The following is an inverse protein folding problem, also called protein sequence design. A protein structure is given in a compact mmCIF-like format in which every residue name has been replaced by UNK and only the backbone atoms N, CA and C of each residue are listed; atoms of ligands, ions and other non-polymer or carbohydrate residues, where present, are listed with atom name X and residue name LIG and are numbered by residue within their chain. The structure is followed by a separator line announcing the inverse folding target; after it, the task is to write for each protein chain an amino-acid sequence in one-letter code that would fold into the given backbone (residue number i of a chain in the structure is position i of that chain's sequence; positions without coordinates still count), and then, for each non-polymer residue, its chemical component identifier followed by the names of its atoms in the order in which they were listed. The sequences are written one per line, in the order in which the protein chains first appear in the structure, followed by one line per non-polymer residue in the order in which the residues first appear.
data_IF_821144635974
#
_entry.id   IF_821144635974
#
_cell.length_a   1.000
_cell.length_b   1.000
_cell.length_c   1.000
_cell.angle_alpha   90.00
_cell.angle_beta   90.00
_cell.angle_gamma   90.00
#
_symmetry.space_group_name_H-M   'P 1'
#
loop_
_entity.id
_entity.type
_entity.pdbx_description
1 polymer ?
#
# COMPACT_ATOMS: atom_id res chain seq x y z
N UNK A 1 -10.33 -3.23 -8.35
CA UNK A 1 -10.57 -1.69 -8.09
C UNK A 1 -9.22 -1.28 -7.64
N UNK A 2 -8.43 -1.87 -6.48
CA UNK A 2 -7.28 -1.64 -5.76
C UNK A 2 -6.10 -1.85 -6.77
N UNK A 3 -6.02 -3.02 -7.34
CA UNK A 3 -5.07 -3.89 -8.29
C UNK A 3 -5.15 -2.40 -9.28
N UNK A 4 -6.27 -2.11 -10.00
CA UNK A 4 -5.97 -1.11 -10.93
C UNK A 4 -5.44 0.18 -10.57
N UNK A 5 -5.50 0.69 -9.20
CA UNK A 5 -5.12 2.28 -9.16
C UNK A 5 -3.34 1.77 -8.72
N UNK A 6 -2.88 0.72 -7.96
CA UNK A 6 -1.56 -0.04 -7.46
C UNK A 6 -0.98 0.44 -9.04
N UNK A 7 -1.34 -0.23 -9.70
CA UNK A 7 -0.98 0.20 -11.32
C UNK A 7 -0.23 1.29 -11.99
N UNK A 8 -1.79 1.85 -11.43
CA UNK A 8 -1.65 3.22 -12.26
C UNK A 8 -0.93 3.88 -11.62
N UNK A 9 -0.67 4.15 -9.92
CA UNK A 9 0.25 5.09 -9.25
C UNK A 9 1.89 5.03 -9.66
N UNK A 10 1.96 3.41 -10.19
CA UNK A 10 2.94 2.20 -10.08
C UNK A 10 3.88 2.69 -11.94
N UNK A 11 2.45 2.88 -12.92
CA UNK A 11 3.18 3.08 -13.83
C UNK A 11 3.77 4.48 -14.18
N UNK A 12 3.50 5.56 -13.20
CA UNK A 12 3.78 7.62 -13.54
C UNK A 12 5.15 7.50 -12.91
N UNK A 13 5.91 6.31 -11.77
CA UNK A 13 7.09 7.37 -11.22
C UNK A 13 8.10 6.20 -11.00
N UNK A 14 7.99 5.01 -11.12
CA UNK A 14 9.02 3.59 -10.54
C UNK A 14 9.67 2.79 -11.30
N UNK A 15 10.49 2.83 -12.21
CA UNK A 15 11.34 1.52 -12.95
C UNK A 15 11.94 0.45 -11.87
N UNK A 16 10.55 -0.46 -11.49
CA UNK A 16 11.01 -1.52 -11.15
C UNK A 16 10.93 -2.89 -11.96
N UNK A 17 11.65 -3.88 -10.91
CA UNK A 17 11.76 -5.17 -11.54
C UNK A 17 10.44 -5.78 -11.61
N UNK A 18 9.92 -6.25 -12.83
CA UNK A 18 8.63 -6.77 -13.26
C UNK A 18 8.25 -8.21 -12.19
N UNK A 19 8.91 -8.99 -11.53
CA UNK A 19 8.35 -9.46 -10.52
C UNK A 19 7.76 -9.08 -9.14
N UNK A 20 8.29 -7.76 -8.96
CA UNK A 20 7.74 -7.46 -7.71
C UNK A 20 6.46 -7.05 -8.04
N UNK A 21 6.25 -6.00 -9.31
CA UNK A 21 4.71 -5.79 -9.51
C UNK A 21 3.51 -6.89 -9.64
N UNK A 22 4.11 -8.36 -10.38
CA UNK A 22 3.44 -8.83 -10.09
C UNK A 22 2.87 -9.78 -8.40
N UNK A 23 3.75 -9.57 -7.54
CA UNK A 23 3.94 -9.92 -6.32
C UNK A 23 2.65 -8.62 -5.46
N UNK A 24 2.98 -7.24 -5.78
CA UNK A 24 2.41 -6.17 -5.32
C UNK A 24 0.99 -6.75 -5.98
N UNK A 25 0.57 -6.96 -7.13
CA UNK A 25 -0.56 -6.78 -8.01
C UNK A 25 -1.60 -7.95 -6.88
N UNK A 26 -0.97 -9.36 -6.26
CA UNK A 26 -1.49 -10.41 -5.82
C UNK A 26 -1.90 -9.69 -4.78
N UNK A 27 -0.81 -9.11 -3.84
CA UNK A 27 -0.77 -8.44 -2.79
C UNK A 27 -2.47 -7.55 -2.63
N UNK A 28 -2.67 -6.96 -3.62
CA UNK A 28 -3.71 -5.74 -4.19
C UNK A 28 -4.97 -6.75 -3.95
N UNK A 29 -5.03 -8.04 -4.40
CA UNK A 29 -6.29 -8.62 -4.64
C UNK A 29 -6.50 -9.31 -3.19
N UNK A 30 -5.27 -9.55 -2.41
CA UNK A 30 -5.91 -10.68 -1.53
C UNK A 30 -5.56 -9.83 -0.20
N UNK A 31 -5.12 -8.64 -0.19
CA UNK A 31 -4.93 -7.86 1.38
C UNK A 31 -6.32 -7.88 2.22
N UNK A 32 -7.27 -8.60 1.71
CA UNK A 32 -8.32 -8.63 3.00
C UNK A 32 -8.69 -9.82 2.94
N UNK A 33 -7.92 -10.99 2.59
CA UNK A 33 -8.33 -12.64 3.02
C UNK A 33 -8.77 -12.75 4.61
N UNK A 34 -7.98 -11.79 5.28
CA UNK A 34 -7.94 -11.91 6.77
C UNK A 34 -8.91 -11.48 7.22
N UNK A 35 -10.18 -11.22 6.56
CA UNK A 35 -11.52 -10.64 7.55
C UNK A 35 -12.37 -11.35 7.62
N UNK A 36 -12.40 -12.63 7.07
CA UNK A 36 -13.11 -14.10 7.69
C UNK A 36 -12.41 -14.64 9.09
N UNK A 37 -11.48 -14.15 9.60
CA UNK A 37 -11.28 -14.17 11.01
C UNK A 37 -11.08 -13.17 11.73
N UNK A 38 -11.12 -11.92 11.55
CA UNK A 38 -11.34 -10.80 12.03
C UNK A 38 -11.25 -9.36 11.33
N UNK A 39 -12.26 -8.27 12.00
CA UNK A 39 -11.79 -7.26 11.31
C UNK A 39 -10.81 -6.18 11.88
N UNK A 40 -10.72 -6.27 13.33
CA UNK A 40 -9.65 -5.72 13.71
C UNK A 40 -7.95 -6.38 13.52
N UNK A 41 -7.04 -6.17 12.76
CA UNK A 41 -6.37 -6.39 12.57
C UNK A 41 -6.22 -7.28 11.14
N UNK A 42 -6.75 -7.46 10.34
CA UNK A 42 -6.96 -8.20 8.99
C UNK A 42 -5.61 -8.41 8.43
N UNK A 43 -4.91 -7.48 8.22
CA UNK A 43 -3.59 -7.15 7.60
C UNK A 43 -2.64 -8.65 8.32
N UNK A 44 -3.10 -8.57 9.68
CA UNK A 44 -2.02 -9.56 10.42
C UNK A 44 -2.53 -11.46 10.08
N UNK A 45 -3.63 -11.58 10.37
CA UNK A 45 -4.46 -12.37 9.80
C UNK A 45 -4.13 -13.06 8.23
N UNK A 46 -4.43 -12.16 7.42
CA UNK A 46 -4.22 -12.42 6.20
C UNK A 46 -2.96 -12.41 5.55
N UNK A 47 -1.62 -12.19 6.32
CA UNK A 47 -0.25 -12.44 6.78
C UNK A 47 0.01 -13.76 7.03
N UNK A 48 -0.86 -14.34 8.01
CA UNK A 48 -0.59 -15.30 9.06
C UNK A 48 -1.15 -16.69 7.27
N UNK A 49 -2.63 -16.25 7.29
CA UNK A 49 -2.76 -17.07 6.28
C UNK A 49 -1.82 -17.13 5.11
N UNK A 50 -1.74 -16.54 4.60
CA UNK A 50 -0.30 -16.60 3.18
C UNK A 50 1.00 -17.24 3.94
N UNK A 51 1.15 -16.49 4.88
CA UNK A 51 2.54 -17.34 5.22
C UNK A 51 2.42 -19.33 5.66
N UNK A 52 1.27 -19.33 5.68
CA UNK A 52 0.89 -20.91 6.27
C UNK A 52 0.42 -21.42 5.65
N UNK A 53 -0.62 -20.88 4.20
CA UNK A 53 -1.31 -21.92 3.32
C UNK A 53 -0.24 -22.46 2.36
N UNK A 54 -1.46 -23.56 1.75
CA UNK A 54 -0.03 -24.33 0.72
C UNK A 54 -0.78 -23.26 -0.44
N UNK A 55 0.25 -22.83 -1.28
CA UNK A 55 0.30 -21.88 -2.03
C UNK A 55 0.93 -22.32 -4.02
N UNK A 56 0.15 -23.45 -4.46
CA UNK A 56 0.85 -24.33 -5.67
C UNK A 56 1.00 -22.93 -6.46
N UNK A 57 2.41 -23.38 -7.62
CA UNK A 57 2.76 -21.99 -8.07
C UNK A 57 3.24 -20.92 -7.78
N UNK A 58 3.34 -21.18 -6.36
CA UNK A 58 3.87 -19.91 -5.63
C UNK A 58 5.73 -20.14 -5.27
N UNK A 59 6.44 -19.59 -5.63
CA UNK A 59 7.86 -19.84 -4.95
C UNK A 59 7.88 -19.16 -3.48
N UNK A 60 8.33 -20.16 -2.57
CA UNK A 60 8.36 -19.74 -0.80
C UNK A 60 9.18 -18.40 -1.05
N UNK A 61 9.99 -17.76 -1.89
CA UNK A 61 10.27 -16.95 -1.82
C UNK A 61 9.37 -15.61 -2.12
N UNK A 62 7.81 -15.46 -3.35
CA UNK A 62 6.88 -15.25 -3.39
C UNK A 62 6.42 -14.85 -2.76
N UNK A 63 5.85 -16.05 -1.97
CA UNK A 63 5.17 -16.53 -0.87
C UNK A 63 5.00 -15.60 0.15
N UNK A 64 6.58 -15.34 0.69
CA UNK A 64 6.67 -14.91 2.19
C UNK A 64 6.21 -13.09 1.61
N UNK A 65 6.86 -12.42 0.61
CA UNK A 65 7.24 -11.38 -0.36
C UNK A 65 5.51 -11.04 -0.31
N UNK A 66 4.38 -11.53 -0.52
CA UNK A 66 3.14 -11.86 -0.42
C UNK A 66 2.28 -11.55 0.49
N UNK A 67 3.03 -12.30 1.84
CA UNK A 67 2.50 -11.97 2.74
C UNK A 67 3.55 -10.97 3.61
N UNK A 68 4.05 -10.45 3.70
CA UNK A 68 4.34 -9.59 3.99
C UNK A 68 4.21 -7.77 3.70
N UNK A 69 3.51 -7.63 2.26
CA UNK A 69 2.99 -7.21 1.77
C UNK A 69 1.46 -6.61 2.24
N UNK A 70 1.08 -7.75 2.32
CA UNK A 70 -0.19 -7.76 2.88
C UNK A 70 -0.06 -7.68 4.58
N UNK A 71 0.64 -7.98 4.90
CA UNK A 71 1.30 -7.28 6.56
C UNK A 71 1.34 -5.93 6.83
N UNK A 72 2.12 -5.23 5.72
CA UNK A 72 2.28 -4.07 5.59
C UNK A 72 1.48 -2.89 4.82
N UNK A 73 0.19 -3.42 4.24
CA UNK A 73 -0.87 -2.28 3.31
C UNK A 73 -1.68 -1.50 4.40
N UNK A 74 -1.72 -1.54 6.05
CA UNK A 74 -2.15 -0.70 6.68
C UNK A 74 -2.03 -0.91 8.04
N UNK A 75 -2.26 0.32 9.34
CA UNK A 75 -1.97 0.43 10.13
C UNK A 75 -0.28 0.96 10.37
N UNK A 76 0.41 1.22 11.50
CA UNK A 76 1.42 1.36 11.94
C UNK A 76 2.12 0.63 11.44
N UNK A 77 3.63 1.00 10.59
CA UNK A 77 4.97 0.89 10.41
C UNK A 77 5.32 0.37 11.24
N UNK A 78 6.68 -0.30 12.04
CA UNK A 78 7.34 -0.81 12.65
C UNK A 78 8.82 -0.47 12.01
N UNK A 79 10.02 0.24 12.98
CA UNK A 79 11.02 0.32 12.81
C UNK A 79 11.83 -0.77 11.98
N UNK A 80 11.41 -2.04 12.82
CA UNK A 80 12.27 -2.99 12.46
C UNK A 80 11.30 -3.52 10.37
N UNK A 81 10.23 -2.42 10.52
CA UNK A 81 9.12 -3.06 9.13
C UNK A 81 11.18 -3.57 7.75
N UNK A 82 11.60 -2.25 7.68
CA UNK A 82 12.71 -2.51 6.59
C UNK A 82 14.34 -3.48 6.94
N UNK A 83 14.05 -3.44 8.31
CA UNK A 83 14.99 -4.91 8.52
C UNK A 83 14.65 -6.39 8.51
N UNK A 84 13.32 -6.43 8.43
CA UNK A 84 12.34 -7.34 8.71
C UNK A 84 12.23 -7.97 7.03
N UNK A 85 12.54 -6.85 6.57
CA UNK A 85 12.12 -7.22 5.02
C UNK A 85 13.02 -6.37 4.01
N UNK A 86 14.84 -6.56 3.59
CA UNK A 86 15.25 -6.08 3.26
C UNK A 86 15.55 -5.70 1.65
N UNK A 87 14.67 -6.86 0.77
CA UNK A 87 14.36 -7.19 -0.37
C UNK A 87 12.72 -6.04 -1.16
N UNK A 88 12.53 -5.81 0.19
CA UNK A 88 10.77 -5.08 0.04
C UNK A 88 11.01 -3.33 -0.21
N UNK A 89 10.46 -3.30 -1.51
CA UNK A 89 10.66 -1.99 -2.02
C UNK A 89 9.67 -0.97 -1.06
N UNK A 90 10.06 -0.02 -0.49
CA UNK A 90 9.12 0.90 0.78
C UNK A 90 7.90 1.70 -0.41
N UNK A 91 8.50 1.81 -1.33
CA UNK A 91 7.46 2.42 -2.97
C UNK A 91 6.53 1.63 -3.19
N UNK A 92 6.61 0.40 -3.28
CA UNK A 92 5.77 -0.65 -3.53
C UNK A 92 4.53 -0.64 -2.35
N UNK A 93 4.99 -0.26 -1.14
CA UNK A 93 3.61 -0.51 -0.09
C UNK A 93 3.31 1.04 -0.05
N UNK A 94 3.23 1.44 0.02
CA UNK A 94 3.40 3.01 -0.61
C UNK A 94 2.46 2.80 -1.55
N UNK A 95 2.80 2.73 -2.81
CA UNK A 95 1.55 2.62 -3.67
C UNK A 95 0.12 1.30 -3.26
N UNK A 96 0.81 0.35 -2.59
CA UNK A 96 -0.71 -0.59 -2.40
C UNK A 96 -0.95 0.53 -1.12
N UNK A 97 -0.66 0.80 0.37
CA UNK A 97 -1.23 1.93 0.82
C UNK A 97 -2.20 2.65 0.27
N UNK A 98 -1.59 3.56 -0.63
CA UNK A 98 -2.36 4.90 -0.89
C UNK A 98 -3.71 3.97 -1.82
N UNK A 99 -3.23 3.02 -2.57
CA UNK A 99 -4.39 2.26 -3.32
C UNK A 99 -5.73 2.08 -2.77
N UNK A 100 -5.41 1.14 -1.42
CA UNK A 100 -6.31 0.64 -0.33
C UNK A 100 -6.99 1.68 0.38
N UNK A 101 -6.42 3.20 0.61
CA UNK A 101 -6.90 4.15 1.49
C UNK A 101 -7.71 4.67 0.30
N UNK A 102 -7.35 5.18 -0.90
CA UNK A 102 -8.58 5.59 -1.78
C UNK A 102 -9.77 4.42 -2.10
N UNK A 103 -9.32 3.34 -2.39
CA UNK A 103 -10.68 2.29 -2.62
C UNK A 103 -11.41 1.91 -1.41
N UNK A 104 -11.09 2.40 0.26
CA UNK A 104 -11.56 2.25 1.34
C UNK A 104 -13.20 2.05 1.47
N UNK A 105 -13.88 2.66 0.34
CA UNK A 105 -15.70 2.57 0.66
C UNK A 105 -16.06 1.43 -0.30
N UNK A 106 -15.53 1.07 -1.11
CA UNK A 106 -15.70 0.11 -2.43
C UNK A 106 -16.86 0.97 -3.28
N UNK A 107 -16.94 2.33 -3.15
CA UNK A 107 -18.08 3.35 -3.53
C UNK A 107 -17.16 3.78 -4.66
N UNK A 108 -17.84 3.59 -5.87
CA UNK A 108 -16.71 4.16 -7.13
C UNK A 108 -16.78 5.81 -7.05
N UNK A 109 -16.24 6.40 -5.92
CA UNK A 109 -15.58 7.69 -5.67
C UNK A 109 -14.47 7.90 -7.26
N UNK A 110 -15.77 9.66 -7.35
CA UNK A 110 -14.69 9.89 -8.48
C UNK A 110 -13.31 10.16 -8.48
N UNK A 111 -12.61 9.14 -9.10
CA UNK A 111 -11.12 9.13 -9.06
C UNK A 111 -10.75 10.83 -8.95
N UNK A 112 -9.54 11.13 -7.96
CA UNK A 112 -8.74 12.27 -8.08
C UNK A 112 -7.84 11.74 -9.06
N UNK A 113 -7.13 12.98 -9.90
CA UNK A 113 -5.94 13.07 -10.51
C UNK A 113 -5.30 13.00 -9.14
N UNK A 114 -3.76 11.65 -9.68
CA UNK A 114 -3.35 11.43 -8.73
C UNK A 114 -1.97 11.80 -9.22
N UNK A 115 -0.62 12.32 -8.52
CA UNK A 115 0.59 11.88 -9.15
C UNK A 115 1.24 11.61 -8.16
N UNK A 116 2.37 10.66 -7.67
CA UNK A 116 3.10 10.39 -6.88
C UNK A 116 4.31 10.68 -7.33
N UNK A 117 5.35 10.71 -6.99
CA UNK A 117 6.35 11.31 -6.61
C UNK A 117 7.54 10.28 -5.89
N UNK A 118 8.54 9.99 -6.07
CA UNK A 118 9.72 9.17 -4.87
C UNK A 118 10.90 9.60 -5.52
N UNK A 119 11.71 10.19 -4.48
CA UNK A 119 13.76 10.17 -4.31
C UNK A 119 13.64 9.54 -3.41
N UNK A 120 14.65 9.03 -3.17
CA UNK A 120 15.28 8.53 -2.11
C UNK A 120 14.41 8.32 -0.94
N UNK A 121 14.43 8.54 0.49
CA UNK A 121 12.98 8.18 1.24
C UNK A 121 12.22 9.49 1.34
N UNK A 122 12.34 9.72 0.40
CA UNK A 122 11.10 10.55 0.29
C UNK A 122 9.85 10.48 -0.86
N UNK A 123 8.49 10.92 -0.52
CA UNK A 123 7.67 10.83 -1.73
C UNK A 123 6.51 12.11 -1.76
N UNK A 124 6.15 12.66 -2.69
CA UNK A 124 5.62 13.63 -2.64
C UNK A 124 4.14 13.04 -3.52
N UNK A 125 2.85 13.10 -2.82
CA UNK A 125 1.53 13.06 -3.00
C UNK A 125 0.89 14.01 -3.87
N UNK A 126 0.44 14.56 -4.91
CA UNK A 126 -0.13 15.65 -5.41
C UNK A 126 -1.44 15.07 -5.43
N UNK A 127 -2.65 15.49 -4.92
CA UNK A 127 -3.84 15.41 -4.87
C UNK A 127 -4.78 16.86 -5.40
N UNK A 128 -6.11 16.62 -5.96
CA UNK A 128 -6.94 17.59 -6.64
C UNK A 128 -7.74 18.38 -5.06
N UNK A 129 -7.36 20.31 -5.03
CA UNK A 129 -7.60 20.77 -3.85
C UNK A 129 -9.08 20.66 -3.61
N UNK A 130 -10.02 20.56 -4.77
CA UNK A 130 -11.37 20.32 -4.50
C UNK A 130 -12.01 19.33 -4.39
N UNK A 131 -11.11 18.40 -4.32
CA UNK A 131 -11.39 16.46 -4.49
C UNK A 131 -10.76 16.35 -2.76
N UNK A 132 -10.40 17.26 -2.11
CA UNK A 132 -9.40 16.88 -0.77
C UNK A 132 -10.65 17.73 0.13
N UNK A 133 -11.29 18.89 -0.40
CA UNK A 133 -12.10 19.61 0.27
C UNK A 133 -12.97 18.79 0.77
N UNK A 134 -13.72 17.98 -0.66
CA UNK A 134 -14.85 17.25 -0.91
C UNK A 134 -15.03 15.88 -0.29
N UNK A 135 -13.46 15.47 0.71
CA UNK A 135 -13.48 14.37 1.30
C UNK A 135 -12.64 14.76 2.38
N UNK A 136 -12.75 14.75 3.12
CA UNK A 136 -12.27 15.05 4.51
C UNK A 136 -11.59 14.49 5.14
N UNK A 137 -12.66 12.92 5.26
CA UNK A 137 -11.82 11.67 5.65
C UNK A 137 -10.98 10.89 4.89
N UNK A 138 -10.81 11.26 3.74
CA UNK A 138 -9.55 10.98 3.11
C UNK A 138 -8.03 11.73 3.37
N UNK A 139 -8.53 13.25 3.74
CA UNK A 139 -7.50 14.02 4.18
C UNK A 139 -7.11 13.31 5.41
N UNK A 140 -7.74 13.24 6.26
CA UNK A 140 -7.34 12.98 7.73
C UNK A 140 -6.42 11.55 7.53
N UNK A 141 -7.13 10.63 7.23
CA UNK A 141 -6.60 9.34 6.27
C UNK A 141 -4.97 9.49 5.87
N UNK A 142 -4.48 10.44 5.00
CA UNK A 142 -3.43 11.15 4.38
C UNK A 142 -2.68 11.22 5.03
N UNK A 143 -2.97 12.35 6.50
CA UNK A 143 -2.51 13.10 6.98
C UNK A 143 -1.64 11.79 8.14
N UNK A 144 -2.86 10.56 9.12
CA UNK A 144 -2.41 9.53 9.39
C UNK A 144 -1.27 8.86 8.70
N UNK A 145 -1.67 8.48 7.13
CA UNK A 145 -0.49 7.89 7.02
C UNK A 145 0.67 8.60 6.27
N UNK A 146 1.05 9.61 6.14
CA UNK A 146 2.46 10.68 6.25
C UNK A 146 2.82 10.77 7.67
N UNK A 147 2.05 10.89 8.82
CA UNK A 147 2.79 10.47 10.34
C UNK A 147 3.19 9.05 10.44
N UNK A 148 3.10 8.05 9.84
CA UNK A 148 3.42 6.47 10.00
C UNK A 148 4.33 6.43 9.11
N UNK A 149 4.72 6.66 8.03
CA UNK A 149 6.14 6.89 7.05
C UNK A 149 7.14 7.53 7.67
N UNK A 150 6.87 8.60 8.66
CA UNK A 150 7.36 9.61 9.22
C UNK A 150 8.17 9.39 10.33
N UNK A 151 7.71 8.26 10.79
CA UNK A 151 7.79 6.82 12.08
C UNK A 151 9.01 6.36 11.56
N UNK A 152 9.19 6.34 10.92
CA UNK A 152 10.15 4.85 10.28
C UNK A 152 11.38 5.64 9.15
N UNK A 153 11.53 6.90 9.35
CA UNK A 153 11.85 7.93 8.23
C UNK A 153 12.41 7.93 6.71
N UNK A 154 10.93 7.90 6.71
CA UNK A 154 10.43 8.02 5.23
C UNK A 154 9.38 9.07 4.40
N UNK A 155 10.10 10.25 4.02
CA UNK A 155 9.13 11.44 4.00
C UNK A 155 7.58 11.10 3.36
N UNK A 156 7.06 11.29 4.03
CA UNK A 156 5.32 11.53 2.69
C UNK A 156 4.89 12.94 3.46
N UNK A 157 5.24 13.40 1.96
CA UNK A 157 4.10 15.09 1.81
C UNK A 157 3.27 14.94 0.70
N UNK A 158 2.13 15.29 1.16
CA UNK A 158 0.78 15.84 0.18
C UNK A 158 0.64 16.93 -0.05
N UNK A 159 0.79 17.11 -1.48
CA UNK A 159 0.72 18.74 -2.22
C UNK A 159 -0.36 18.89 -2.51
N UNK A 160 -1.58 19.82 -2.74
CA UNK A 160 -2.22 20.48 -3.75
C UNK A 160 -2.13 20.51 -5.25
N UNK A 161 -2.73 19.70 -6.06
CA UNK A 161 -1.96 20.34 -7.51
C UNK A 161 -3.46 21.43 -7.85
#
# INVERSE_FOLDING_TARGET
MTKQLTKEIFDSQIQLIKDDLKVLLWAAQLHEIGFSIGYSGYHRHGAYILENAEMPGFSTSEQKKLAAFVKSHRRSLDKSFSLDNPDLDWRLILALRLATLFYRKRAALRKPNLKLSSKNNAAILFVDKQWLQRNPLTKLALEEESENWNRIGIMLSVEIQ
#
